data_IF_721053654587
#
_entry.id   IF_721053654587
#
_cell.length_a   1.000
_cell.length_b   1.000
_cell.length_c   1.000
_cell.angle_alpha   90.00
_cell.angle_beta   90.00
_cell.angle_gamma   90.00
#
_symmetry.space_group_name_H-M   'P 1'
#
loop_
_entity.id
_entity.type
_entity.pdbx_description
1 polymer ?
#
# COMPACT_ATOMS: atom_id res chain seq x y z
N UNK A 1 -60.64 36.54 27.81
CA UNK A 1 -61.08 34.97 27.20
C UNK A 1 -60.64 34.75 26.21
N UNK A 2 -60.05 33.52 26.59
CA UNK A 2 -59.83 32.83 27.37
C UNK A 2 -58.83 31.46 27.58
N UNK A 3 -57.89 30.70 27.61
CA UNK A 3 -57.35 30.84 29.72
C UNK A 3 -56.35 29.87 28.94
N UNK A 4 -55.01 30.70 29.62
CA UNK A 4 -54.68 29.37 30.68
C UNK A 4 -53.88 27.99 30.21
N UNK A 5 -53.18 28.19 30.53
CA UNK A 5 -51.93 28.07 31.89
C UNK A 5 -50.54 27.69 31.99
N UNK A 6 -50.07 28.93 32.70
CA UNK A 6 -48.89 28.34 32.99
C UNK A 6 -48.37 27.62 34.13
N UNK A 7 -47.17 26.98 34.08
CA UNK A 7 -46.34 26.92 35.70
C UNK A 7 -46.69 25.57 36.01
N UNK A 8 -45.94 24.50 36.31
CA UNK A 8 -45.69 23.75 37.63
C UNK A 8 -44.85 22.60 37.69
N UNK A 9 -43.15 23.39 38.43
CA UNK A 9 -42.67 22.42 39.59
C UNK A 9 -41.41 21.43 38.63
N UNK A 10 -40.50 21.62 38.62
CA UNK A 10 -39.42 21.09 39.32
C UNK A 10 -39.56 19.44 40.29
N UNK A 11 -39.22 18.42 40.26
CA UNK A 11 -38.01 17.93 41.29
C UNK A 11 -37.58 16.40 40.54
N UNK A 12 -36.39 16.25 40.77
CA UNK A 12 -35.23 14.85 41.22
C UNK A 12 -35.36 14.00 40.29
N UNK A 13 -34.39 13.36 39.76
CA UNK A 13 -33.74 12.30 39.40
C UNK A 13 -33.81 11.39 39.18
N UNK A 14 -33.48 10.12 38.28
CA UNK A 14 -33.26 8.65 38.40
C UNK A 14 -32.11 8.67 37.18
N UNK A 15 -31.11 8.31 37.64
CA UNK A 15 -30.09 7.88 36.86
C UNK A 15 -30.42 6.35 36.12
N UNK A 16 -30.25 6.32 34.69
CA UNK A 16 -30.22 5.53 33.92
C UNK A 16 -28.71 5.92 33.09
N UNK A 17 -28.58 4.92 32.66
CA UNK A 17 -26.97 4.52 32.00
C UNK A 17 -27.62 4.51 30.68
N UNK A 18 -26.11 4.25 29.78
CA UNK A 18 -26.28 5.30 28.10
C UNK A 18 -26.68 3.82 27.36
N UNK A 19 -27.69 3.58 27.24
CA UNK A 19 -28.09 1.71 26.00
C UNK A 19 -28.00 2.46 24.23
N UNK A 20 -27.01 1.79 23.52
CA UNK A 20 -26.66 1.25 22.29
C UNK A 20 -26.27 2.71 22.00
N UNK A 21 -25.24 2.80 21.22
CA UNK A 21 -24.34 3.71 20.32
C UNK A 21 -25.20 3.45 19.25
N UNK A 22 -25.98 4.15 18.27
CA UNK A 22 -26.49 3.79 17.02
C UNK A 22 -25.16 3.47 15.74
N UNK A 23 -25.39 2.26 15.31
CA UNK A 23 -24.73 1.72 14.28
C UNK A 23 -25.97 2.50 12.93
N UNK A 24 -25.15 3.44 12.58
CA UNK A 24 -25.95 3.57 11.04
C UNK A 24 -24.62 3.80 9.79
N UNK A 25 -25.27 2.39 8.95
CA UNK A 25 -24.64 2.16 8.01
C UNK A 25 -24.51 3.30 7.23
N UNK A 26 -23.34 3.33 6.51
CA UNK A 26 -22.97 4.04 5.07
C UNK A 26 -23.15 2.14 4.56
N UNK A 27 -24.41 1.58 4.57
CA UNK A 27 -25.29 0.75 3.41
C UNK A 27 -25.99 1.27 2.56
N UNK A 28 -26.01 1.12 1.24
CA UNK A 28 -27.39 0.55 0.79
C UNK A 28 -27.89 -0.65 2.28
N UNK A 29 -28.34 0.00 3.11
CA UNK A 29 -29.48 -0.42 4.22
C UNK A 29 -28.95 -1.38 5.65
N UNK A 30 -28.91 -1.58 7.00
CA UNK A 30 -28.90 -2.44 7.91
C UNK A 30 -29.54 -3.07 8.35
N UNK A 31 -30.73 -3.24 7.67
CA UNK A 31 -31.67 -4.39 8.25
C UNK A 31 -31.88 -5.63 7.25
N UNK A 32 -31.39 -5.50 6.03
CA UNK A 32 -31.94 -6.83 4.94
C UNK A 32 -33.16 -5.93 4.32
N UNK A 33 -33.81 -4.86 4.33
CA UNK A 33 -34.43 -4.24 3.47
C UNK A 33 -34.10 -2.83 3.34
N UNK A 34 -33.40 -2.55 1.91
CA UNK A 34 -33.13 -1.47 0.78
C UNK A 34 -34.50 -1.06 0.21
N UNK A 35 -35.25 0.43 0.63
CA UNK A 35 -35.83 0.85 0.02
C UNK A 35 -34.92 0.89 -1.33
N UNK A 36 -35.56 0.62 -2.23
CA UNK A 36 -34.90 0.64 -3.50
C UNK A 36 -34.90 2.15 -4.12
N UNK A 37 -35.28 3.04 -3.78
CA UNK A 37 -35.48 4.43 -4.02
C UNK A 37 -34.91 5.27 -3.31
N UNK A 38 -33.85 5.16 -2.13
CA UNK A 38 -33.36 6.12 -1.68
C UNK A 38 -31.69 6.65 -2.17
N UNK A 39 -31.65 7.58 -2.96
CA UNK A 39 -30.60 8.70 -3.33
C UNK A 39 -29.54 8.01 -2.46
N UNK A 40 -27.99 7.51 -2.68
CA UNK A 40 -26.90 7.73 -2.33
C UNK A 40 -26.54 8.71 -1.44
N UNK A 41 -26.18 8.93 -0.03
CA UNK A 41 -25.85 9.88 0.34
C UNK A 41 -24.74 10.94 -0.56
N UNK A 42 -24.92 12.25 -0.32
CA UNK A 42 -23.76 12.84 -0.79
C UNK A 42 -22.44 13.19 -0.37
N UNK A 43 -21.23 13.78 -1.02
CA UNK A 43 -19.94 13.91 -0.58
C UNK A 43 -19.80 14.57 0.53
N UNK A 44 -20.42 15.57 0.65
CA UNK A 44 -20.47 16.58 2.07
C UNK A 44 -21.43 15.74 3.19
N UNK A 45 -22.99 15.08 3.26
CA UNK A 45 -23.02 14.42 4.09
C UNK A 45 -22.32 12.89 4.74
N UNK A 46 -21.59 12.53 3.75
CA UNK A 46 -20.74 11.56 4.15
C UNK A 46 -19.16 12.18 4.59
N UNK A 47 -18.46 13.46 4.24
CA UNK A 47 -18.21 13.83 5.17
C UNK A 47 -18.39 14.53 6.67
N UNK A 48 -19.37 14.92 6.66
CA UNK A 48 -20.01 15.38 7.87
C UNK A 48 -20.05 14.03 9.12
N UNK A 49 -20.72 12.70 8.39
CA UNK A 49 -20.70 11.88 8.69
C UNK A 49 -19.27 11.27 9.85
N UNK A 50 -18.70 11.15 8.85
CA UNK A 50 -17.23 11.32 9.03
C UNK A 50 -16.56 11.77 10.17
N UNK A 51 -16.58 13.28 9.87
CA UNK A 51 -15.76 13.96 11.13
C UNK A 51 -16.59 13.89 12.27
N UNK A 52 -18.19 13.78 11.97
CA UNK A 52 -19.14 13.59 13.43
C UNK A 52 -18.62 12.36 14.04
N UNK A 53 -18.56 10.86 13.28
CA UNK A 53 -18.23 9.67 14.58
C UNK A 53 -16.23 9.68 14.12
N UNK A 54 -15.67 10.02 13.75
CA UNK A 54 -14.25 9.84 13.46
C UNK A 54 -14.06 8.85 12.56
N UNK A 55 -15.12 7.93 12.20
CA UNK A 55 -14.68 7.00 11.48
C UNK A 55 -16.08 6.64 10.34
N UNK A 56 -15.78 6.06 9.70
CA UNK A 56 -17.50 5.07 8.78
C UNK A 56 -16.90 3.69 8.46
N UNK A 57 -17.93 2.68 8.22
CA UNK A 57 -18.09 1.34 7.04
C UNK A 57 -18.34 1.08 6.23
N UNK A 58 -17.72 1.11 5.00
CA UNK A 58 -18.29 0.24 3.64
C UNK A 58 -18.81 -1.06 3.56
N UNK A 59 -19.94 -1.41 3.58
CA UNK A 59 -20.34 -2.69 3.82
C UNK A 59 -19.55 -3.43 2.61
N UNK A 60 -19.61 -4.44 2.44
CA UNK A 60 -19.08 -5.58 1.40
C UNK A 60 -18.52 -4.83 0.13
N UNK A 61 -17.45 -3.60 0.70
CA UNK A 61 -16.83 -2.76 -0.70
C UNK A 61 -15.79 -3.47 -1.34
N UNK A 62 -15.17 -5.51 -0.68
CA UNK A 62 -14.31 -5.85 -0.75
C UNK A 62 -15.14 -7.21 -1.36
N UNK A 63 -15.37 -7.86 -2.66
CA UNK A 63 -15.90 -9.39 -3.36
C UNK A 63 -15.18 -10.55 -2.50
N UNK A 64 -15.87 -11.50 -1.78
CA UNK A 64 -15.58 -12.37 -1.24
C UNK A 64 -14.18 -13.44 -1.77
N UNK A 65 -14.37 -13.26 -2.81
CA UNK A 65 -13.04 -14.09 -4.08
C UNK A 65 -11.62 -12.94 -3.46
N UNK A 66 -11.92 -11.67 -3.83
CA UNK A 66 -10.41 -11.22 -3.00
C UNK A 66 -10.63 -11.44 -1.93
N UNK A 67 -10.93 -11.39 -0.92
CA UNK A 67 -10.63 -11.76 0.52
C UNK A 67 -10.01 -13.07 1.03
N UNK A 68 -10.99 -13.68 0.01
CA UNK A 68 -10.31 -15.02 0.12
C UNK A 68 -8.96 -15.30 -0.29
N UNK A 69 -8.51 -14.31 -1.09
CA UNK A 69 -7.22 -14.39 -2.19
C UNK A 69 -6.26 -13.76 -1.29
N UNK A 70 -6.55 -12.43 -0.24
CA UNK A 70 -6.32 -12.02 0.31
C UNK A 70 -5.75 -12.59 1.64
N UNK A 71 -6.79 -13.07 2.57
CA UNK A 71 -6.23 -13.70 3.21
C UNK A 71 -5.05 -15.20 3.12
N UNK A 72 -5.34 -15.66 2.32
CA UNK A 72 -5.04 -16.89 1.61
C UNK A 72 -2.99 -16.38 1.40
N UNK A 73 -2.84 -14.75 0.84
CA UNK A 73 -1.66 -14.82 0.74
C UNK A 73 -1.22 -13.87 1.66
N UNK A 74 -1.43 -13.49 2.81
CA UNK A 74 -1.66 -12.95 3.75
C UNK A 74 -0.47 -14.13 5.33
N UNK A 75 -1.32 -15.09 4.85
CA UNK A 75 -0.99 -16.03 5.73
C UNK A 75 -0.37 -17.32 5.71
N UNK A 76 0.01 -17.26 4.43
CA UNK A 76 1.12 -17.98 3.89
C UNK A 76 2.52 -18.00 4.91
N UNK A 77 2.80 -19.19 5.30
CA UNK A 77 4.18 -19.27 6.07
C UNK A 77 5.21 -18.31 5.60
N UNK A 78 5.76 -17.71 6.62
CA UNK A 78 6.77 -16.77 6.26
C UNK A 78 8.09 -17.20 7.46
N UNK A 79 9.58 -16.70 7.29
CA UNK A 79 10.41 -16.55 7.77
C UNK A 79 10.09 -14.88 8.54
N UNK A 80 9.97 -14.87 10.01
CA UNK A 80 9.38 -13.85 10.75
C UNK A 80 10.45 -13.70 11.55
N UNK A 81 11.85 -12.93 11.25
CA UNK A 81 12.62 -12.79 12.97
C UNK A 81 11.69 -12.03 13.97
N UNK A 82 11.48 -12.57 15.13
CA UNK A 82 10.86 -12.32 16.46
C UNK A 82 9.14 -13.06 16.02
N UNK A 83 8.74 -13.60 15.15
CA UNK A 83 7.42 -13.99 15.32
C UNK A 83 7.03 -15.19 16.54
N UNK A 84 7.09 -14.86 17.82
CA UNK A 84 6.25 -14.83 19.19
C UNK A 84 5.03 -15.99 18.95
N UNK A 85 4.74 -16.84 19.61
CA UNK A 85 3.52 -17.81 19.49
C UNK A 85 2.53 -16.99 19.89
N UNK A 86 1.63 -15.88 19.43
CA UNK A 86 0.82 -15.27 20.32
C UNK A 86 1.50 -13.76 19.75
N UNK A 87 -0.10 -13.16 20.21
CA UNK A 87 0.14 -11.66 19.66
C UNK A 87 -0.55 -11.06 17.64
N UNK A 88 -0.01 -10.09 17.49
CA UNK A 88 -0.18 -9.29 15.93
C UNK A 88 1.05 -9.28 15.64
N UNK A 89 0.82 -9.90 14.25
CA UNK A 89 2.02 -10.35 13.21
C UNK A 89 1.47 -9.12 12.43
N UNK A 90 2.87 -8.47 11.89
CA UNK A 90 2.74 -7.51 10.67
C UNK A 90 3.17 -8.06 9.48
N UNK A 91 2.76 -8.03 8.72
CA UNK A 91 2.66 -8.58 7.11
C UNK A 91 3.44 -7.26 5.99
N UNK A 92 4.67 -7.23 6.30
CA UNK A 92 5.02 -6.21 4.98
C UNK A 92 5.07 -6.59 3.92
N UNK A 93 5.23 -5.77 2.87
CA UNK A 93 5.43 -5.84 1.09
C UNK A 93 4.22 -7.02 0.58
N UNK A 94 3.28 -6.17 1.06
CA UNK A 94 1.94 -6.97 0.58
C UNK A 94 1.45 -7.17 -0.91
N UNK A 95 2.21 -6.17 -1.38
CA UNK A 95 2.35 -5.70 -3.02
C UNK A 95 2.49 -7.37 -3.67
N UNK A 96 4.13 -7.69 -3.19
CA UNK A 96 4.65 -8.68 -3.61
C UNK A 96 3.88 -9.87 -3.24
N UNK A 97 2.99 -10.23 -2.64
CA UNK A 97 2.48 -11.28 -2.05
C UNK A 97 0.96 -11.95 -3.48
N UNK A 98 0.68 -10.74 -3.58
CA UNK A 98 -0.46 -10.94 -4.66
C UNK A 98 -0.97 -9.89 -5.36
N UNK A 99 -1.42 -9.72 -6.52
CA UNK A 99 -1.92 -8.49 -7.02
C UNK A 99 -2.91 -7.86 -6.54
N UNK A 100 -4.09 -8.86 -5.99
CA UNK A 100 -4.84 -8.64 -5.25
C UNK A 100 -5.01 -7.62 -3.96
N UNK A 101 -4.01 -6.89 -3.53
CA UNK A 101 -4.05 -6.13 -2.71
C UNK A 101 -4.26 -4.55 -3.84
N UNK A 102 -3.23 -4.53 -4.92
CA UNK A 102 -3.06 -3.24 -6.15
C UNK A 102 -4.86 -3.49 -6.23
N UNK A 103 -5.29 -4.28 -6.73
CA UNK A 103 -6.62 -4.50 -7.12
C UNK A 103 -7.58 -3.94 -6.04
N UNK A 104 -7.91 -4.09 -5.04
CA UNK A 104 -8.53 -3.59 -3.79
C UNK A 104 -8.17 -2.29 -3.51
N UNK A 105 -7.13 -1.95 -4.33
CA UNK A 105 -6.80 0.12 -3.87
C UNK A 105 -7.35 0.48 -5.26
N UNK A 106 -7.31 0.02 -6.42
CA UNK A 106 -7.88 0.52 -7.64
C UNK A 106 -9.19 0.50 -7.74
N UNK A 107 -9.88 -0.39 -6.85
CA UNK A 107 -11.43 -0.87 -7.07
C UNK A 107 -11.91 -0.07 -5.67
N UNK A 108 -11.43 1.04 -4.72
CA UNK A 108 -12.03 2.03 -3.38
C UNK A 108 -13.45 2.81 -4.01
N UNK A 109 -14.54 1.80 -3.07
CA UNK A 109 -15.98 2.69 -3.33
C UNK A 109 -15.60 4.55 -3.61
N UNK A 110 -15.84 4.59 -4.42
CA UNK A 110 -16.57 5.77 -5.17
C UNK A 110 -16.43 7.02 -4.13
N UNK A 111 -17.39 6.74 -2.74
CA UNK A 111 -17.96 7.47 -1.18
C UNK A 111 -16.47 7.56 -0.73
N UNK A 112 -15.92 6.47 -0.58
CA UNK A 112 -13.94 6.87 -0.08
C UNK A 112 -13.43 7.80 -1.09
N UNK A 113 -13.19 7.32 -2.30
CA UNK A 113 -12.29 8.55 -3.09
C UNK A 113 -13.09 9.48 -3.51
N UNK A 114 -14.32 9.91 -3.39
CA UNK A 114 -14.85 11.19 -3.55
C UNK A 114 -14.55 12.21 -1.90
N UNK A 115 -14.30 11.71 -0.80
CA UNK A 115 -14.35 11.65 0.98
C UNK A 115 -12.99 12.52 0.69
N UNK A 116 -11.73 11.27 0.38
CA UNK A 116 -10.25 11.90 0.12
C UNK A 116 -9.87 13.04 -0.70
N UNK A 117 -10.52 12.89 -2.11
CA UNK A 117 -10.35 14.13 -2.57
C UNK A 117 -11.40 15.31 -1.98
N UNK A 118 -11.98 15.39 -1.64
CA UNK A 118 -12.48 16.58 -0.74
C UNK A 118 -11.76 17.12 0.69
N UNK A 119 -11.57 15.69 1.40
CA UNK A 119 -10.35 16.42 2.80
C UNK A 119 -8.81 16.46 2.78
N UNK A 120 -8.21 15.48 1.04
CA UNK A 120 -7.00 15.50 0.87
C UNK A 120 -6.09 15.88 -0.18
N UNK A 121 -7.50 16.83 -1.07
CA UNK A 121 -7.34 17.15 -2.30
C UNK A 121 -7.26 16.06 -3.12
N UNK A 122 -7.64 15.43 -4.72
CA UNK A 122 -7.78 14.81 -5.70
C UNK A 122 -6.07 14.07 -6.02
N UNK A 123 -5.32 14.52 -5.40
CA UNK A 123 -3.64 13.91 -5.72
C UNK A 123 -2.99 13.10 -4.55
N UNK A 124 -4.11 12.78 -3.39
CA UNK A 124 -3.90 11.85 -2.10
C UNK A 124 -3.05 10.46 -2.78
N UNK A 125 -2.22 9.82 -1.93
CA UNK A 125 -1.97 8.66 -2.05
C UNK A 125 -1.76 8.02 -0.91
N UNK A 126 -1.78 6.88 -1.01
CA UNK A 126 -1.36 5.66 0.11
C UNK A 126 0.11 5.57 0.77
N UNK A 127 0.71 6.26 1.58
CA UNK A 127 1.57 6.21 2.42
C UNK A 127 2.36 5.43 2.97
N UNK A 128 1.48 4.14 3.30
CA UNK A 128 2.06 2.83 3.86
C UNK A 128 0.89 1.68 3.97
N UNK A 129 1.31 0.51 3.59
CA UNK A 129 0.52 -0.45 2.89
C UNK A 129 0.58 -1.87 3.57
N UNK A 130 -0.01 -2.11 4.81
CA UNK A 130 0.29 -3.66 5.23
C UNK A 130 -0.07 -4.13 6.22
N UNK A 131 -0.44 -5.93 6.08
CA UNK A 131 -1.53 -6.67 6.67
C UNK A 131 -1.00 -6.47 8.23
N UNK A 132 -2.18 -6.77 8.50
CA UNK A 132 -2.00 -7.37 10.28
C UNK A 132 -2.79 -8.78 10.77
N UNK A 133 -1.98 -9.89 10.85
CA UNK A 133 -2.72 -10.97 11.58
C UNK A 133 -2.69 -10.88 12.99
N UNK A 134 -3.83 -10.98 13.81
CA UNK A 134 -3.91 -10.84 15.35
C UNK A 134 -4.44 -12.52 15.36
N UNK A 135 -3.49 -13.17 16.35
CA UNK A 135 -3.85 -14.80 16.75
C UNK A 135 -4.62 -14.31 17.63
N UNK A 136 -5.08 -15.15 18.38
CA UNK A 136 -6.05 -15.64 19.28
C UNK A 136 -5.00 -15.53 20.73
N UNK A 137 -5.57 -14.78 21.83
CA UNK A 137 -4.96 -14.71 22.60
C UNK A 137 -5.49 -14.60 23.99
N UNK A 138 -6.41 -14.51 24.26
CA UNK A 138 -7.26 -13.08 24.89
C UNK A 138 -7.30 -13.97 26.40
N UNK A 139 -7.57 -15.38 25.94
CA UNK A 139 -7.32 -16.73 27.29
C UNK A 139 -5.82 -16.53 27.59
N UNK A 140 -5.04 -16.65 27.50
CA UNK A 140 -3.54 -16.31 28.05
C UNK A 140 -3.35 -15.26 28.71
N UNK A 141 -4.13 -14.13 28.51
CA UNK A 141 -3.49 -12.75 29.15
C UNK A 141 -4.67 -12.66 30.64
N UNK A 142 -4.10 -12.06 31.99
CA UNK A 142 -5.16 -11.67 32.43
C UNK A 142 -5.68 -10.28 32.34
N UNK A 143 -6.29 -9.76 33.28
CA UNK A 143 -6.95 -8.17 33.18
C UNK A 143 -5.39 -7.03 33.53
N UNK A 144 -4.96 -7.72 34.58
CA UNK A 144 -3.31 -6.54 34.28
C UNK A 144 -2.94 -6.38 32.98
N UNK A 145 -1.95 -7.52 32.03
CA UNK A 145 -1.92 -7.50 30.90
C UNK A 145 -2.72 -7.13 29.95
N UNK A 146 -4.10 -7.40 29.86
CA UNK A 146 -4.74 -6.87 28.29
C UNK A 146 -5.02 -5.44 29.11
N UNK A 147 -5.40 -4.88 29.78
CA UNK A 147 -5.03 -3.71 30.35
C UNK A 147 -3.55 -2.38 30.03
N UNK A 148 -2.78 -3.17 30.03
CA UNK A 148 -1.22 -2.94 29.89
C UNK A 148 -1.43 -2.91 28.47
N UNK A 149 -1.64 -4.28 27.59
CA UNK A 149 -1.44 -4.12 26.25
C UNK A 149 -2.10 -2.86 25.65
N UNK A 150 -3.66 -2.70 26.16
CA UNK A 150 -4.21 -1.62 25.65
C UNK A 150 -3.84 -0.49 25.36
N UNK A 151 -3.04 -0.11 26.71
CA UNK A 151 -2.47 1.05 26.81
C UNK A 151 -1.13 1.42 26.22
N UNK A 152 -0.67 -0.01 25.89
CA UNK A 152 0.98 0.11 24.56
C UNK A 152 0.25 0.25 23.46
N UNK A 153 -1.14 -0.67 23.16
CA UNK A 153 -1.81 -0.54 21.41
C UNK A 153 -2.42 1.17 21.58
N UNK A 154 -2.86 2.31 22.61
CA UNK A 154 -3.43 2.98 22.41
C UNK A 154 -2.64 4.39 21.59
N UNK A 155 -3.07 5.07 20.08
CA UNK A 155 -2.15 5.45 19.72
C UNK A 155 -3.13 6.62 18.73
N UNK A 156 -2.95 7.71 18.13
CA UNK A 156 -3.33 8.18 16.96
C UNK A 156 -2.53 8.26 15.78
N UNK A 157 -2.64 7.68 14.24
CA UNK A 157 -1.77 7.31 13.55
C UNK A 157 -1.24 8.67 12.92
N UNK A 158 -2.16 9.77 13.51
CA UNK A 158 -1.41 11.26 12.99
C UNK A 158 -1.51 12.00 13.94
N UNK A 159 -0.56 13.36 14.51
CA UNK A 159 0.70 13.37 13.84
C UNK A 159 1.32 12.14 14.42
N UNK A 160 2.00 11.14 13.62
CA UNK A 160 2.76 9.79 14.19
C UNK A 160 3.75 10.54 14.79
N UNK A 161 4.03 10.11 16.34
CA UNK A 161 4.81 10.61 17.13
C UNK A 161 5.66 11.95 16.97
N UNK A 162 5.57 12.95 16.14
CA UNK A 162 5.37 14.45 15.58
C UNK A 162 4.91 15.58 16.61
N UNK A 163 4.03 14.33 17.60
CA UNK A 163 3.37 15.70 19.08
C UNK A 163 4.31 15.33 20.33
N UNK A 164 5.07 13.94 19.86
CA UNK A 164 5.67 13.41 21.09
C UNK A 164 7.08 13.75 21.42
N UNK A 165 7.77 13.66 22.61
CA UNK A 165 9.03 14.18 22.70
C UNK A 165 9.95 13.35 22.52
N UNK A 166 9.43 12.07 21.85
CA UNK A 166 10.45 10.83 21.58
C UNK A 166 10.71 11.71 19.94
N UNK A 167 10.46 12.15 19.19
CA UNK A 167 10.74 12.61 17.61
C UNK A 167 10.76 14.06 17.50
N UNK A 168 11.13 14.64 18.83
CA UNK A 168 11.31 16.13 19.09
C UNK A 168 10.23 17.00 18.70
N UNK A 169 9.02 16.19 19.19
CA UNK A 169 7.88 17.24 18.91
C UNK A 169 7.33 17.31 19.95
N UNK A 170 6.00 18.30 20.12
CA UNK A 170 5.28 19.07 21.16
C UNK A 170 4.11 19.50 20.74
N UNK A 171 2.93 19.41 21.20
CA UNK A 171 1.70 19.46 20.69
C UNK A 171 1.77 21.60 20.69
N UNK A 172 2.44 21.95 20.94
CA UNK A 172 2.80 23.49 20.41
C UNK A 172 3.27 23.44 19.04
N UNK A 173 4.18 22.74 18.36
CA UNK A 173 4.51 22.29 16.89
C UNK A 173 3.72 21.90 15.98
N UNK A 174 2.54 21.29 16.14
CA UNK A 174 1.64 20.67 15.73
C UNK A 174 0.37 22.05 15.51
N UNK A 175 0.85 22.79 14.24
CA UNK A 175 -0.36 23.59 13.64
C UNK A 175 -2.07 23.54 13.98
N UNK A 176 -2.64 24.81 14.67
CA UNK A 176 -3.47 25.17 14.49
C UNK A 176 -4.40 23.78 14.12
N UNK A 177 -4.40 24.20 12.32
CA UNK A 177 -4.84 23.38 11.53
C UNK A 177 -4.18 22.97 10.46
N UNK A 178 -3.37 21.53 11.43
CA UNK A 178 -2.59 20.72 10.49
C UNK A 178 -3.91 19.50 9.36
N UNK A 179 -3.37 19.64 8.46
CA UNK A 179 -4.23 18.85 7.48
C UNK A 179 -4.55 17.34 8.10
N UNK A 180 -5.70 17.22 7.49
CA UNK A 180 -6.00 15.24 8.23
C UNK A 180 -5.23 14.57 7.16
N UNK A 181 -5.36 12.92 8.29
CA UNK A 181 -4.99 11.96 7.13
C UNK A 181 -6.55 10.84 7.57
N UNK A 182 -6.39 10.25 6.45
CA UNK A 182 -7.38 9.48 6.32
C UNK A 182 -6.77 7.70 6.59
N UNK A 183 -7.57 6.93 7.29
CA UNK A 183 -6.84 5.49 7.68
C UNK A 183 -8.15 4.67 6.58
N UNK A 184 -7.46 3.49 6.23
CA UNK A 184 -8.05 2.45 5.34
C UNK A 184 -7.67 1.22 6.67
N UNK A 185 -8.46 0.71 7.16
CA UNK A 185 -8.62 -0.85 7.42
C UNK A 185 -10.00 -1.91 6.21
N UNK A 186 -8.97 -2.64 5.25
CA UNK A 186 -9.76 -3.83 4.86
C UNK A 186 -9.95 -4.77 5.51
N UNK A 187 -11.40 -5.45 5.63
CA UNK A 187 -11.99 -6.27 6.73
C UNK A 187 -11.79 -7.87 5.80
N UNK A 188 -10.55 -8.54 6.52
CA UNK A 188 -10.52 -9.86 5.85
C UNK A 188 -10.71 -10.95 6.82
N UNK A 189 -11.22 -10.67 7.85
CA UNK A 189 -12.04 -11.77 8.86
C UNK A 189 -13.15 -11.05 9.45
N UNK A 190 -13.82 -11.52 10.10
CA UNK A 190 -14.55 -11.10 11.02
C UNK A 190 -13.89 -9.91 12.09
N UNK A 191 -14.13 -8.91 12.58
CA UNK A 191 -14.38 -8.37 13.52
C UNK A 191 -15.51 -7.80 14.51
N UNK A 192 -15.83 -8.93 15.49
CA UNK A 192 -16.45 -8.70 16.08
C UNK A 192 -16.12 -8.40 17.76
N UNK A 193 -16.74 -8.06 18.54
CA UNK A 193 -17.18 -7.95 20.09
C UNK A 193 -15.58 -8.91 20.43
N UNK A 194 -15.64 -10.16 20.79
CA UNK A 194 -14.44 -10.50 20.85
C UNK A 194 -13.28 -10.79 19.72
N UNK A 195 -13.15 -10.75 18.80
CA UNK A 195 -12.11 -10.93 17.93
C UNK A 195 -11.01 -9.87 17.81
N UNK A 196 -10.65 -8.47 19.26
CA UNK A 196 -10.02 -7.54 19.29
C UNK A 196 -10.53 -6.82 18.35
N UNK A 197 -11.72 -6.32 17.58
CA UNK A 197 -11.80 -4.85 16.67
C UNK A 197 -11.11 -3.98 17.20
N UNK A 198 -10.93 -3.02 16.01
CA UNK A 198 -10.30 -1.66 16.28
C UNK A 198 -11.54 -1.20 16.93
N UNK A 199 -11.07 -0.35 18.39
CA UNK A 199 -11.50 0.92 19.61
C UNK A 199 -11.46 2.02 18.42
N UNK A 200 -11.94 3.04 18.34
CA UNK A 200 -11.92 4.38 18.18
C UNK A 200 -12.61 5.47 19.50
N UNK A 201 -12.43 6.50 19.79
CA UNK A 201 -12.86 7.30 20.13
C UNK A 201 -13.32 8.76 19.31
N UNK A 202 -15.03 8.71 19.26
CA UNK A 202 -15.17 9.67 18.22
C UNK A 202 -15.23 10.83 18.41
N UNK A 203 -15.05 11.62 17.98
CA UNK A 203 -14.46 12.84 17.70
C UNK A 203 -13.42 13.95 19.00
N UNK A 204 -12.53 12.39 18.96
CA UNK A 204 -11.27 12.80 19.71
C UNK A 204 -9.93 13.80 18.62
N UNK A 205 -10.45 13.28 17.33
CA UNK A 205 -9.51 13.85 16.55
C UNK A 205 -10.03 15.44 16.38
N UNK A 206 -11.13 16.41 16.87
CA UNK A 206 -11.31 18.01 17.01
C UNK A 206 -10.81 18.37 18.19
N UNK A 207 -10.79 17.29 18.98
CA UNK A 207 -10.84 18.21 20.96
C UNK A 207 -9.06 17.95 20.80
N UNK A 208 -8.36 19.05 20.60
CA UNK A 208 -6.96 19.54 20.95
C UNK A 208 -6.29 18.82 22.34
N UNK A 209 -7.39 19.32 23.16
CA UNK A 209 -6.85 18.37 24.39
C UNK A 209 -6.26 16.95 24.57
N UNK A 210 -7.67 16.24 23.70
CA UNK A 210 -7.26 14.99 24.31
C UNK A 210 -5.94 14.24 22.77
N UNK A 211 -5.29 15.17 21.59
CA UNK A 211 -4.37 15.23 21.32
C UNK A 211 -3.25 15.17 21.75
N UNK A 212 -3.22 15.00 23.45
CA UNK A 212 -2.23 15.16 24.63
C UNK A 212 -1.51 13.39 24.28
N UNK A 213 -0.21 13.87 25.42
CA UNK A 213 0.21 12.57 25.47
C UNK A 213 -0.12 11.77 26.18
N UNK A 214 -0.43 10.17 25.42
CA UNK A 214 -1.25 9.12 25.94
C UNK A 214 -0.90 8.50 27.45
N UNK A 215 0.14 8.90 27.52
CA UNK A 215 0.74 8.72 29.43
C UNK A 215 0.08 9.71 30.36
N UNK A 216 -0.47 10.59 30.18
CA UNK A 216 -1.16 11.15 30.60
C UNK A 216 -2.27 10.57 32.02
N UNK A 217 -2.49 11.05 33.20
CA UNK A 217 -2.90 10.28 34.53
C UNK A 217 -4.30 9.78 34.11
N UNK A 218 -4.97 8.74 33.91
CA UNK A 218 -6.95 8.62 33.45
C UNK A 218 -7.22 8.88 32.23
N UNK A 219 -6.32 8.95 31.12
CA UNK A 219 -6.66 9.11 30.05
C UNK A 219 -6.83 7.93 29.28
N UNK A 220 -6.18 7.00 29.23
CA UNK A 220 -6.51 5.61 28.65
C UNK A 220 -7.83 4.89 29.54
N UNK A 221 -8.52 5.60 30.76
CA UNK A 221 -9.41 4.78 31.04
C UNK A 221 -10.23 6.38 31.03
N UNK A 222 -10.45 7.13 30.51
CA UNK A 222 -11.53 8.35 29.98
C UNK A 222 -11.56 7.58 28.37
N UNK A 223 -10.44 7.28 27.74
CA UNK A 223 -10.72 6.38 26.56
C UNK A 223 -11.54 5.12 26.34
N UNK A 224 -11.46 4.26 27.13
CA UNK A 224 -12.15 2.94 27.37
C UNK A 224 -13.31 3.47 27.27
N UNK A 225 -13.85 4.76 28.68
CA UNK A 225 -15.26 5.05 28.69
C UNK A 225 -15.84 5.39 27.57
N UNK A 226 -15.55 6.35 26.62
CA UNK A 226 -15.76 7.02 25.62
C UNK A 226 -15.78 6.11 24.09
N UNK A 227 -14.72 5.40 23.43
CA UNK A 227 -14.14 4.41 22.83
C UNK A 227 -15.93 3.35 22.07
N UNK A 228 -15.62 3.27 20.99
CA UNK A 228 -16.65 2.73 20.39
C UNK A 228 -15.83 1.43 19.47
N UNK A 229 -16.31 0.36 19.82
CA UNK A 229 -15.64 -0.97 18.69
C UNK A 229 -16.33 -0.91 17.48
N UNK A 230 -15.17 -0.87 16.46
CA UNK A 230 -15.72 -0.83 14.87
C UNK A 230 -16.03 -2.27 14.61
N UNK A 231 -17.06 -2.71 14.13
CA UNK A 231 -17.86 -4.10 14.11
C UNK A 231 -17.62 -4.19 12.22
N UNK A 232 -17.78 -5.17 12.09
CA UNK A 232 -17.03 -5.38 10.60
C UNK A 232 -17.50 -6.92 10.12
N UNK A 233 -17.78 -7.33 8.40
CA UNK A 233 -17.36 -8.44 7.63
C UNK A 233 -16.19 -8.79 7.18
N UNK A 234 -15.84 -10.04 6.69
CA UNK A 234 -15.05 -9.58 6.01
C UNK A 234 -15.42 -9.14 4.37
N UNK A 235 -14.83 -8.11 4.13
CA UNK A 235 -14.94 -7.40 2.15
C UNK A 235 -15.44 -6.17 2.88
N UNK A 236 -15.56 -5.71 4.16
CA UNK A 236 -15.99 -4.68 4.81
C UNK A 236 -14.61 -3.19 4.77
N UNK A 237 -14.71 -2.09 4.70
CA UNK A 237 -13.82 -1.02 4.28
C UNK A 237 -14.11 0.05 5.83
N UNK A 238 -13.33 0.23 6.73
CA UNK A 238 -13.20 1.22 7.81
C UNK A 238 -12.61 2.16 6.79
N UNK A 239 -13.40 3.25 7.09
CA UNK A 239 -12.75 4.35 6.88
C UNK A 239 -12.20 5.67 8.18
N UNK A 240 -11.79 5.64 8.19
CA UNK A 240 -11.47 6.42 9.41
C UNK A 240 -10.61 7.90 9.35
N UNK A 241 -10.66 9.03 10.43
CA UNK A 241 -9.38 9.89 10.64
C UNK A 241 -8.27 10.02 11.38
N UNK A 242 -7.31 9.60 10.75
CA UNK A 242 -6.01 9.37 11.21
C UNK A 242 -5.47 10.26 12.59
N UNK A 243 -5.91 11.49 12.74
CA UNK A 243 -6.23 11.74 14.14
C UNK A 243 -7.25 11.45 15.07
N UNK A 244 -7.65 10.37 15.12
CA UNK A 244 -8.92 9.63 15.99
C UNK A 244 -7.64 9.05 16.95
N UNK A 245 -8.11 8.88 18.15
CA UNK A 245 -7.33 8.10 18.83
C UNK A 245 -7.96 6.56 18.41
N UNK A 246 -7.41 5.78 18.95
CA UNK A 246 -7.77 4.70 18.69
C UNK A 246 -6.94 3.26 19.63
N UNK A 247 -7.16 1.96 19.29
CA UNK A 247 -6.48 1.19 19.65
C UNK A 247 -7.11 -0.13 19.15
N UNK A 248 -6.04 -1.52 18.73
CA UNK A 248 -7.17 -3.04 18.29
C UNK A 248 -6.73 -3.49 19.90
N UNK A 249 -7.73 -4.06 19.88
CA UNK A 249 -8.36 -5.03 21.16
C UNK A 249 -7.39 -6.15 21.10
N UNK A 250 -7.86 -6.93 22.34
CA UNK A 250 -7.44 -8.34 22.58
C UNK A 250 -7.88 -9.21 21.49
N UNK A 251 -7.79 -10.43 20.77
CA UNK A 251 -8.72 -11.20 20.28
C UNK A 251 -8.78 -12.58 21.19
N UNK A 252 -10.01 -12.72 21.38
CA UNK A 252 -10.48 -13.63 22.26
C UNK A 252 -11.52 -14.45 21.84
N UNK A 253 -11.11 -14.78 20.25
CA UNK A 253 -12.04 -15.08 19.08
C UNK A 253 -11.27 -16.46 19.49
N UNK A 254 -11.84 -17.83 18.31
CA UNK A 254 -11.36 -18.43 18.09
C UNK A 254 -10.55 -18.53 16.79
N UNK A 255 -10.67 -17.20 15.75
CA UNK A 255 -10.14 -17.16 14.68
C UNK A 255 -9.26 -16.35 14.78
N UNK A 256 -7.53 -16.16 13.50
CA UNK A 256 -7.26 -14.94 13.78
C UNK A 256 -8.45 -13.86 13.32
N UNK A 257 -7.81 -12.43 13.55
CA UNK A 257 -8.21 -11.24 13.17
C UNK A 257 -6.84 -10.88 11.78
N UNK A 258 -7.73 -10.86 10.93
CA UNK A 258 -6.92 -10.66 9.62
C UNK A 258 -7.52 -9.21 8.89
N UNK A 259 -6.41 -8.29 8.40
CA UNK A 259 -6.90 -7.13 7.78
C UNK A 259 -5.81 -6.25 7.04
N UNK A 260 -5.84 -5.66 6.19
CA UNK A 260 -5.02 -4.84 5.53
C UNK A 260 -5.12 -3.68 6.01
N UNK A 261 -3.94 -2.99 6.59
CA UNK A 261 -4.51 -1.46 6.64
C UNK A 261 -3.53 -0.76 5.37
N UNK A 262 -4.29 0.54 5.31
CA UNK A 262 -3.46 1.73 4.49
C UNK A 262 -3.60 2.97 4.66
N UNK A 263 -2.60 3.95 5.02
CA UNK A 263 -2.58 5.24 5.08
C UNK A 263 -2.96 6.41 4.40
N UNK A 264 -4.12 6.78 3.94
CA UNK A 264 -3.92 8.21 2.64
C UNK A 264 -3.84 8.99 3.60
N UNK A 265 -2.93 9.70 2.78
CA UNK A 265 -2.11 11.13 2.82
C UNK A 265 -2.58 12.08 1.50
N UNK A 266 -2.32 13.37 1.77
CA UNK A 266 -2.04 14.15 0.77
C UNK A 266 -0.35 14.38 0.12
N UNK A 267 -0.61 14.74 -1.13
CA UNK A 267 0.11 14.59 -1.88
C UNK A 267 1.86 14.68 -1.89
N UNK A 268 1.43 16.05 -0.97
CA UNK A 268 2.96 16.76 -0.22
C UNK A 268 3.04 16.20 1.28
N UNK A 269 2.90 15.12 1.73
CA UNK A 269 3.18 14.69 2.49
C UNK A 269 4.47 13.33 2.73
N UNK A 270 5.05 13.16 3.35
CA UNK A 270 6.33 12.00 3.34
C UNK A 270 5.54 10.66 3.52
N UNK A 271 5.81 9.43 2.82
CA UNK A 271 4.96 8.29 2.94
C UNK A 271 6.22 7.56 4.32
N UNK A 272 5.42 7.04 5.19
CA UNK A 272 5.71 5.90 6.08
C UNK A 272 6.70 4.80 5.58
N UNK A 273 5.86 4.04 4.48
CA UNK A 273 6.77 3.29 3.65
C UNK A 273 7.00 3.71 2.14
N UNK A 274 8.40 3.85 1.91
CA UNK A 274 8.82 4.36 0.83
C UNK A 274 8.06 2.91 -0.38
N UNK A 275 7.48 2.77 -0.83
CA UNK A 275 7.26 2.07 -2.09
C UNK A 275 7.54 1.93 -2.86
N UNK A 276 8.00 3.59 -3.40
CA UNK A 276 8.60 3.31 -4.60
C UNK A 276 10.06 2.63 -4.43
N UNK A 277 11.17 2.52 -3.81
CA UNK A 277 12.17 2.02 -3.20
C UNK A 277 11.89 0.48 -3.11
N UNK A 278 10.62 0.08 -2.37
CA UNK A 278 10.55 -1.29 -1.87
C UNK A 278 9.79 -2.36 -3.04
N UNK A 279 9.13 -1.95 -3.73
CA UNK A 279 7.69 -2.67 -4.60
C UNK A 279 9.07 -2.71 -5.78
N UNK A 280 9.73 -4.10 -6.43
CA UNK A 280 9.52 -4.32 -7.47
C UNK A 280 9.00 -3.89 -8.80
N UNK A 281 9.51 -3.71 -9.88
CA UNK A 281 9.35 -3.34 -11.01
C UNK A 281 8.50 -3.82 -11.41
N UNK A 282 8.60 -5.44 -11.83
CA UNK A 282 7.89 -6.57 -12.19
C UNK A 282 6.42 -6.45 -11.72
N UNK A 283 6.27 -6.35 -10.19
CA UNK A 283 5.30 -5.92 -9.21
C UNK A 283 4.30 -4.77 -9.96
N UNK A 284 5.13 -3.67 -10.11
CA UNK A 284 4.74 -2.05 -10.37
C UNK A 284 4.07 -2.41 -11.80
N UNK A 285 4.64 -3.01 -12.41
CA UNK A 285 4.07 -3.19 -14.32
C UNK A 285 2.92 -4.00 -13.92
N UNK A 286 2.60 -4.62 -13.49
CA UNK A 286 1.19 -5.71 -13.10
C UNK A 286 -0.28 -5.22 -12.38
N UNK A 287 0.16 -3.96 -11.83
CA UNK A 287 -0.61 -3.21 -10.89
C UNK A 287 -1.67 -2.60 -11.81
N UNK A 288 -3.43 -2.99 -11.66
CA UNK A 288 -3.90 -1.55 -12.30
C UNK A 288 -3.45 0.27 -12.07
N UNK A 289 -3.66 0.69 -13.61
CA UNK A 289 -3.15 2.22 -13.41
C UNK A 289 -3.72 3.19 -12.28
N UNK A 290 -4.58 2.61 -11.55
CA UNK A 290 -5.60 3.29 -10.83
C UNK A 290 -4.29 3.39 -9.24
N UNK A 291 -4.24 2.07 -8.89
CA UNK A 291 -2.98 1.50 -8.22
C UNK A 291 -2.03 2.02 -7.74
N UNK A 292 -1.53 2.26 -9.17
CA UNK A 292 -0.23 2.94 -9.67
C UNK A 292 0.09 4.39 -8.76
N UNK A 293 -1.55 5.23 -9.10
CA UNK A 293 -1.54 6.49 -8.93
C UNK A 293 -1.22 6.64 -7.44
N UNK A 294 -2.17 6.11 -6.83
CA UNK A 294 -2.52 6.05 -5.30
C UNK A 294 -1.44 5.52 -4.46
N UNK A 295 -0.92 4.70 -5.23
CA UNK A 295 0.91 4.41 -4.14
C UNK A 295 1.84 5.06 -4.57
N UNK A 296 1.82 6.33 -5.53
CA UNK A 296 2.84 6.76 -5.89
C UNK A 296 3.70 6.34 -6.75
N UNK A 297 3.51 4.89 -7.73
CA UNK A 297 4.44 5.05 -8.60
C UNK A 297 4.14 6.09 -10.35
N UNK A 298 2.72 7.10 -9.97
CA UNK A 298 2.87 7.63 -11.68
C UNK A 298 3.40 8.58 -11.31
N UNK A 299 4.10 9.29 -12.58
CA UNK A 299 4.58 10.36 -12.20
C UNK A 299 4.39 11.90 -12.45
N UNK A 300 3.15 11.91 -11.74
CA UNK A 300 2.05 13.14 -11.09
C UNK A 300 2.87 13.02 -9.57
N UNK A 301 2.62 11.94 -9.02
CA UNK A 301 3.59 11.29 -7.23
C UNK A 301 4.71 12.24 -7.36
N UNK A 302 5.63 12.59 -7.92
CA UNK A 302 7.02 12.84 -7.94
C UNK A 302 7.29 14.25 -7.48
N UNK A 303 7.25 13.99 -5.95
CA UNK A 303 7.71 15.49 -6.02
C UNK A 303 9.88 15.16 -6.42
N UNK A 304 10.43 15.54 -7.38
CA UNK A 304 11.25 15.43 -7.88
C UNK A 304 11.91 17.30 -8.05
N UNK A 305 11.99 17.69 -7.00
CA UNK A 305 12.32 19.39 -7.83
C UNK A 305 13.71 18.83 -8.37
N UNK A 306 13.75 18.77 -10.04
CA UNK A 306 15.17 17.91 -10.75
C UNK A 306 15.79 19.56 -10.54
N UNK A 307 16.80 19.61 -9.19
CA UNK A 307 18.07 20.43 -9.03
C UNK A 307 19.20 18.82 -9.52
N UNK A 308 19.24 18.81 -10.62
CA UNK A 308 20.32 18.17 -11.43
C UNK A 308 21.38 17.38 -10.28
N UNK A 309 21.12 16.50 -9.49
CA UNK A 309 21.77 15.31 -9.00
C UNK A 309 22.98 14.67 -9.39
N UNK A 310 22.58 14.57 -10.93
CA UNK A 310 23.55 14.25 -12.11
C UNK A 310 23.66 15.41 -12.95
N UNK A 311 24.82 15.30 -13.90
CA UNK A 311 24.84 16.11 -15.02
C UNK A 311 23.75 15.92 -16.42
N UNK A 312 23.48 14.58 -16.07
CA UNK A 312 22.58 13.53 -16.74
C UNK A 312 20.97 13.86 -16.93
N UNK A 313 20.50 14.46 -18.11
CA UNK A 313 19.01 14.37 -18.24
C UNK A 313 18.08 13.24 -17.45
N UNK A 314 16.92 13.54 -16.71
CA UNK A 314 16.55 12.47 -16.35
C UNK A 314 15.63 11.32 -17.05
N UNK A 315 15.37 11.38 -18.16
CA UNK A 315 15.19 10.88 -19.12
C UNK A 315 16.46 9.41 -19.42
N UNK A 316 17.24 9.76 -19.43
CA UNK A 316 18.53 9.29 -19.55
C UNK A 316 18.75 8.19 -18.19
N UNK A 317 18.76 8.70 -17.50
CA UNK A 317 19.02 8.13 -16.18
C UNK A 317 17.76 6.87 -15.97
N UNK A 318 16.41 7.33 -16.05
CA UNK A 318 15.66 6.59 -16.28
C UNK A 318 15.58 5.51 -17.21
N UNK A 319 16.17 5.91 -18.65
CA UNK A 319 16.22 5.31 -19.76
C UNK A 319 17.53 4.15 -19.50
N UNK A 320 18.34 4.16 -18.40
CA UNK A 320 19.62 3.54 -18.06
C UNK A 320 19.02 2.79 -16.98
N UNK A 321 18.58 3.00 -16.12
CA UNK A 321 17.56 2.15 -15.14
C UNK A 321 16.69 1.35 -16.01
N UNK A 322 15.59 1.37 -16.50
CA UNK A 322 14.92 0.47 -17.37
C UNK A 322 15.49 -0.18 -18.15
N UNK A 323 16.87 -0.17 -19.03
CA UNK A 323 17.72 -0.99 -19.57
C UNK A 323 18.30 -1.72 -18.64
N UNK A 324 18.46 -1.59 -17.38
CA UNK A 324 19.09 -2.41 -16.59
C UNK A 324 18.26 -3.61 -16.01
N UNK A 325 17.13 -2.94 -15.77
CA UNK A 325 15.91 -3.40 -15.17
C UNK A 325 15.51 -4.88 -16.15
N UNK A 326 15.52 -4.28 -17.70
CA UNK A 326 15.08 -5.37 -18.63
C UNK A 326 16.26 -6.69 -18.98
N UNK A 327 17.79 -5.87 -18.79
CA UNK A 327 18.62 -6.85 -18.54
C UNK A 327 19.18 -7.92 -17.38
N UNK A 328 19.01 -7.55 -16.29
CA UNK A 328 18.88 -8.03 -14.89
C UNK A 328 17.68 -8.72 -14.82
N UNK A 329 16.48 -8.73 -14.80
CA UNK A 329 15.48 -8.97 -14.32
C UNK A 329 14.41 -10.11 -15.56
N UNK A 330 14.78 -9.57 -16.99
CA UNK A 330 14.38 -9.76 -18.08
C UNK A 330 12.74 -9.09 -18.12
N UNK A 331 12.28 -8.68 -19.40
CA UNK A 331 11.18 -8.20 -19.75
C UNK A 331 10.26 -9.20 -19.52
N UNK A 332 9.59 -9.42 -18.32
CA UNK A 332 8.47 -10.11 -18.30
C UNK A 332 7.23 -9.02 -17.70
N UNK A 333 6.80 -8.63 -18.90
CA UNK A 333 5.79 -8.21 -19.68
C UNK A 333 5.12 -9.05 -20.58
N UNK A 334 4.18 -8.89 -20.64
CA UNK A 334 3.56 -9.67 -22.12
C UNK A 334 3.20 -8.19 -22.85
N UNK A 335 4.49 -7.62 -23.61
CA UNK A 335 3.99 -7.24 -25.20
C UNK A 335 2.91 -8.36 -25.50
N UNK A 336 1.65 -8.05 -25.40
CA UNK A 336 0.96 -9.18 -25.79
C UNK A 336 1.02 -8.84 -27.34
N UNK A 337 1.85 -9.52 -27.70
CA UNK A 337 2.25 -9.78 -28.92
C UNK A 337 0.92 -10.59 -29.96
N UNK A 338 -0.01 -11.97 -29.37
CA UNK A 338 -0.83 -12.03 -29.59
C UNK A 338 -2.02 -11.20 -29.89
N UNK A 339 -2.14 -10.25 -28.75
CA UNK A 339 -3.29 -9.32 -28.86
C UNK A 339 -2.78 -8.25 -29.59
N UNK A 340 -2.11 -7.77 -29.76
CA UNK A 340 -1.15 -6.25 -30.94
C UNK A 340 -1.24 -6.93 -32.20
N UNK A 341 -1.26 -8.51 -32.48
CA UNK A 341 -1.38 -8.90 -33.83
C UNK A 341 -2.54 -9.64 -34.35
N UNK A 342 -3.23 -10.15 -33.24
CA UNK A 342 -4.89 -10.31 -33.25
C UNK A 342 -4.97 -9.11 -33.67
N UNK A 343 -4.92 -7.76 -33.31
CA UNK A 343 -5.58 -6.55 -33.80
C UNK A 343 -5.06 -6.06 -35.27
N UNK A 344 -4.47 -6.73 -36.17
CA UNK A 344 -4.31 -6.34 -37.17
C UNK A 344 -5.43 -7.09 -37.89
N UNK A 345 -5.90 -6.39 -38.74
CA UNK A 345 -7.10 -6.78 -39.75
C UNK A 345 -6.49 -7.25 -40.83
N UNK A 346 -6.93 -8.63 -41.52
CA UNK A 346 -6.55 -9.46 -42.80
C UNK A 346 -5.17 -10.13 -42.85
N UNK A 347 -4.84 -10.61 -41.66
CA UNK A 347 -3.89 -11.94 -41.12
C UNK A 347 -4.68 -13.06 -41.52
N UNK A 348 -3.96 -13.70 -42.18
CA UNK A 348 -3.93 -15.63 -42.65
C UNK A 348 -4.25 -16.52 -41.26
N UNK A 349 -4.77 -16.88 -41.02
CA UNK A 349 -5.13 -18.13 -39.76
C UNK A 349 -3.30 -19.01 -39.97
N UNK A 350 -2.61 -18.74 -38.67
CA UNK A 350 -1.32 -19.13 -38.24
C UNK A 350 -0.50 -18.48 -38.34
N UNK A 351 -0.43 -17.26 -39.17
CA UNK A 351 0.44 -16.15 -39.14
C UNK A 351 0.84 -15.26 -37.89
N UNK A 352 -0.14 -15.28 -36.63
CA UNK A 352 -0.15 -15.02 -35.90
C UNK A 352 0.74 -15.33 -34.77
N UNK A 353 0.54 -16.78 -34.34
CA UNK A 353 1.62 -17.95 -33.61
C UNK A 353 2.83 -17.71 -34.30
N UNK A 354 3.35 -16.99 -36.23
CA UNK A 354 4.69 -17.40 -36.26
C UNK A 354 5.41 -15.93 -36.19
N UNK A 355 4.58 -15.21 -36.35
CA UNK A 355 4.89 -13.60 -35.81
C UNK A 355 5.06 -13.52 -34.07
N UNK A 356 4.35 -14.11 -33.43
CA UNK A 356 4.59 -14.31 -32.21
C UNK A 356 5.88 -15.30 -31.76
N UNK A 357 5.96 -16.12 -32.48
CA UNK A 357 7.23 -16.62 -31.76
C UNK A 357 8.46 -15.97 -32.49
N UNK A 358 8.58 -15.72 -33.67
CA UNK A 358 9.67 -14.80 -34.56
C UNK A 358 10.03 -13.29 -33.46
N UNK A 359 9.18 -12.90 -32.96
CA UNK A 359 9.48 -11.56 -32.25
C UNK A 359 9.27 -11.90 -30.88
N UNK A 360 9.17 -12.99 -30.24
CA UNK A 360 9.88 -13.62 -28.76
C UNK A 360 11.51 -14.09 -29.34
N UNK A 361 11.74 -14.84 -30.09
CA UNK A 361 13.13 -14.89 -30.48
C UNK A 361 13.96 -13.87 -30.70
N UNK A 362 13.60 -12.41 -31.78
CA UNK A 362 13.96 -11.38 -31.50
C UNK A 362 14.42 -10.81 -30.14
N UNK A 363 13.44 -10.47 -29.37
CA UNK A 363 13.30 -9.94 -28.23
C UNK A 363 14.75 -10.53 -27.29
N UNK A 364 14.44 -12.08 -26.99
CA UNK A 364 15.50 -12.87 -26.09
C UNK A 364 16.76 -12.97 -26.67
N UNK A 365 16.99 -12.75 -28.29
CA UNK A 365 18.40 -12.77 -28.65
C UNK A 365 19.07 -11.55 -28.48
N UNK A 366 18.05 -10.26 -28.74
CA UNK A 366 18.46 -8.97 -28.18
C UNK A 366 18.81 -8.81 -26.83
N UNK A 367 18.43 -9.62 -25.73
CA UNK A 367 17.83 -9.26 -24.48
C UNK A 367 19.75 -10.14 -24.55
N UNK A 368 20.43 -11.14 -24.74
CA UNK A 368 21.52 -11.51 -24.73
C UNK A 368 22.48 -10.91 -25.06
N UNK A 369 22.51 -10.59 -26.12
CA UNK A 369 23.05 -9.84 -26.62
C UNK A 369 23.63 -8.00 -25.87
N UNK A 370 22.47 -7.81 -25.36
CA UNK A 370 22.79 -6.62 -24.77
C UNK A 370 23.32 -6.82 -23.69
N UNK A 371 23.20 -7.97 -22.93
CA UNK A 371 23.97 -8.80 -22.10
C UNK A 371 25.17 -8.82 -21.79
N UNK A 372 25.31 -9.39 -23.20
CA UNK A 372 27.68 -9.39 -23.57
C UNK A 372 27.79 -7.78 -23.78
N UNK A 373 27.09 -7.07 -24.18
CA UNK A 373 27.52 -6.03 -24.64
C UNK A 373 28.25 -5.31 -23.50
N UNK A 374 27.16 -5.30 -22.29
CA UNK A 374 27.81 -4.38 -21.37
C UNK A 374 28.63 -5.25 -20.45
N UNK A 375 28.10 -6.10 -20.26
CA UNK A 375 29.06 -7.18 -19.18
C UNK A 375 30.26 -7.63 -19.75
N UNK A 376 30.38 -7.59 -21.42
CA UNK A 376 30.99 -8.96 -21.69
C UNK A 376 32.57 -7.94 -21.84
N UNK A 377 32.82 -6.68 -22.13
CA UNK A 377 33.75 -5.96 -21.76
C UNK A 377 34.42 -5.78 -20.51
N UNK A 378 33.58 -6.05 -19.21
CA UNK A 378 33.97 -6.34 -18.31
C UNK A 378 34.67 -7.87 -17.90
N UNK A 379 33.83 -8.99 -18.29
CA UNK A 379 34.22 -9.94 -18.45
C UNK A 379 35.35 -10.50 -19.21
N UNK A 380 35.78 -9.90 -20.07
CA UNK A 380 36.97 -9.95 -21.12
C UNK A 380 37.95 -9.33 -20.40
N UNK A 381 38.13 -8.01 -19.92
CA UNK A 381 39.16 -7.32 -19.07
C UNK A 381 39.43 -8.10 -17.58
N UNK A 382 38.46 -8.75 -16.78
CA UNK A 382 38.83 -9.46 -15.94
C UNK A 382 39.21 -10.34 -16.49
N UNK A 383 39.20 -11.25 -17.25
CA UNK A 383 39.95 -12.74 -17.81
C UNK A 383 41.12 -12.06 -17.86
N UNK A 384 41.68 -11.31 -19.06
CA UNK A 384 42.83 -10.36 -19.57
C UNK A 384 43.73 -9.96 -17.88
N UNK A 385 43.02 -9.72 -16.86
CA UNK A 385 43.62 -9.14 -15.86
C UNK A 385 44.14 -10.18 -14.98
N UNK A 386 43.50 -10.93 -14.38
CA UNK A 386 43.72 -11.97 -14.06
C UNK A 386 44.94 -12.94 -14.58
N UNK A 387 46.16 -13.10 -14.15
CA UNK A 387 47.17 -13.65 -14.71
C UNK A 387 46.38 -15.42 -14.53
N UNK A 388 45.63 -15.67 -14.61
CA UNK A 388 45.29 -17.06 -14.79
C UNK A 388 45.91 -17.84 -15.99
N UNK A 389 46.49 -18.99 -15.03
CA UNK A 389 47.43 -19.95 -16.80
C UNK A 389 45.90 -20.86 -16.72
N UNK A 390 45.23 -20.69 -17.17
CA UNK A 390 43.79 -21.13 -17.67
C UNK A 390 44.10 -21.74 -18.84
N UNK A 391 43.78 -23.25 -19.40
CA UNK A 391 44.00 -23.59 -20.25
C UNK A 391 43.66 -22.50 -21.96
N UNK A 392 42.63 -22.37 -22.11
CA UNK A 392 42.58 -20.86 -22.62
C UNK A 392 43.52 -20.26 -23.46
N UNK A 393 44.62 -19.24 -22.48
CA UNK A 393 45.45 -18.40 -22.56
C UNK A 393 46.57 -19.30 -23.82
N UNK A 394 47.06 -20.34 -23.96
CA UNK A 394 47.48 -21.24 -24.62
C UNK A 394 47.39 -21.20 -26.31
N UNK A 395 46.52 -21.28 -26.91
CA UNK A 395 45.98 -21.39 -27.86
C UNK A 395 46.21 -20.14 -28.82
N UNK A 396 46.14 -19.32 -28.26
CA UNK A 396 45.88 -17.95 -29.06
C UNK A 396 46.99 -16.74 -28.52
N UNK A 397 47.58 -16.73 -27.91
CA UNK A 397 48.92 -15.79 -27.57
C UNK A 397 50.11 -15.84 -28.23
N UNK A 398 50.22 -15.82 -29.66
CA UNK A 398 51.60 -15.49 -30.08
C UNK A 398 51.71 -14.03 -30.34
N UNK A 399 50.70 -13.44 -30.75
CA UNK A 399 50.92 -11.83 -31.21
C UNK A 399 49.95 -11.16 -29.61
N UNK A 400 50.67 -9.96 -28.88
CA UNK A 400 50.15 -8.99 -28.27
C UNK A 400 48.79 -8.84 -28.11
N UNK A 401 48.08 -9.44 -27.56
CA UNK A 401 46.77 -9.08 -27.62
C UNK A 401 46.56 -7.36 -27.41
N UNK A 402 45.77 -6.65 -28.06
CA UNK A 402 45.65 -5.84 -28.12
C UNK A 402 44.59 -4.93 -27.34
N UNK A 403 44.02 -5.74 -26.30
CA UNK A 403 43.17 -5.52 -25.41
C UNK A 403 43.77 -4.65 -23.93
N UNK A 404 44.81 -4.48 -24.19
CA UNK A 404 45.86 -3.67 -22.38
C UNK A 404 44.36 -2.33 -22.25
N UNK A 405 43.55 -2.24 -23.04
CA UNK A 405 42.61 -0.56 -22.38
C UNK A 405 41.42 -0.83 -22.26
N UNK A 406 40.35 -0.49 -21.68
CA UNK A 406 38.63 -0.76 -21.15
C UNK A 406 38.58 0.00 -22.73
N UNK A 407 39.38 0.77 -23.09
CA UNK A 407 38.81 1.34 -24.67
C UNK A 407 39.00 0.54 -26.09
N UNK A 408 39.69 -0.40 -25.95
CA UNK A 408 40.26 -1.23 -26.69
C UNK A 408 39.26 -1.97 -26.36
N UNK A 409 39.14 -2.98 -25.27
CA UNK A 409 37.67 -4.00 -25.47
C UNK A 409 36.31 -3.28 -25.75
N UNK A 410 35.96 -1.89 -24.88
CA UNK A 410 34.64 -1.75 -25.64
C UNK A 410 34.42 -1.24 -27.44
N UNK A 411 35.88 -0.96 -27.86
CA UNK A 411 35.61 -0.96 -29.26
C UNK A 411 35.39 -2.20 -30.12
N UNK A 412 36.38 -2.96 -29.82
CA UNK A 412 35.71 -4.52 -30.69
C UNK A 412 33.96 -4.71 -30.09
N UNK A 413 33.94 -4.97 -28.70
CA UNK A 413 32.13 -5.05 -29.05
C UNK A 413 31.38 -4.00 -29.60
N UNK A 414 31.39 -3.00 -29.62
CA UNK A 414 30.94 -2.18 -30.75
C UNK A 414 30.73 -2.43 -32.00
N UNK A 415 31.93 -2.61 -32.64
CA UNK A 415 32.46 -3.67 -33.67
C UNK A 415 31.53 -5.00 -33.68
N UNK A 416 31.37 -5.72 -32.86
CA UNK A 416 30.27 -6.91 -32.76
C UNK A 416 28.61 -6.85 -32.51
N UNK A 417 28.84 -5.78 -32.04
CA UNK A 417 27.53 -5.51 -31.79
C UNK A 417 26.79 -5.30 -33.17
N UNK A 418 27.55 -3.87 -33.82
CA UNK A 418 27.25 -3.36 -35.16
C UNK A 418 26.89 -4.25 -36.14
N UNK A 419 27.92 -5.41 -35.73
CA UNK A 419 27.78 -6.82 -37.11
C UNK A 419 26.40 -7.98 -36.75
N UNK A 420 26.26 -7.93 -35.87
CA UNK A 420 25.05 -8.54 -35.45
C UNK A 420 23.65 -7.50 -35.27
N UNK A 421 23.78 -6.21 -35.28
CA UNK A 421 22.43 -5.47 -35.41
C UNK A 421 22.31 -5.61 -36.79
N UNK A 422 23.62 -5.36 -37.55
CA UNK A 422 23.25 -4.97 -39.20
C UNK A 422 23.03 -7.15 -39.68
N UNK A 423 23.33 -8.25 -39.05
CA UNK A 423 23.01 -9.31 -39.69
C UNK A 423 21.55 -10.06 -39.36
N UNK A 424 21.65 -9.43 -38.04
CA UNK A 424 20.25 -9.57 -37.56
C UNK A 424 18.77 -8.83 -38.57
N UNK A 425 18.95 -7.94 -38.95
CA UNK A 425 18.43 -7.03 -39.64
C UNK A 425 18.01 -7.62 -41.46
N UNK A 426 19.19 -8.18 -42.01
CA UNK A 426 19.07 -8.59 -43.15
C UNK A 426 18.82 -9.69 -42.78
N UNK A 427 18.28 -10.31 -41.47
CA UNK A 427 17.48 -11.75 -41.98
C UNK A 427 15.82 -11.45 -41.71
N UNK A 428 15.94 -10.61 -41.40
CA UNK A 428 14.26 -10.32 -41.71
C UNK A 428 13.80 -9.70 -42.51
#
# INVERSE_FOLDING_TARGET
SALLGAVCCLHRLELARPSSAPTVEVCASPSGECSADAKPPGVDELTARLFNRSYLVFRGAVPQDKVARAVHAMERPRWSLGASPGGAQRVMEVLELDPVFAEMIAELPEGIVKIADKVLAEYWQLGSLHGHVIHPEGRALNQTERENKGRMALHSDFPYGHATQEFGGSLTSVPEQFPYTLQLIWILSPFTATSGSTLIYPGSHVNRELLRDRFEPGFYEKFVANAVQVLGEPGDIILYVGQAWHLWGVNEASHKRVAVLGQVLPFFFKHMESHVTKTPEYVVRRMPPLARQRLGFAKEAWFKHPKRLLPLPRSQLEGAECLLDMLVVGYEGPMDLEGIIKKIPGLPEGVPELLVLVASIFFQTNRLLAVIFLFGPLVLWSCVRCGCRCCCCRFTCGKRCGLESLRTALCHVLLIFLGMVFGVTLLL
#
